data_IF_715058700485
#
_entry.id   IF_715058700485
#
_cell.length_a   1.000
_cell.length_b   1.000
_cell.length_c   1.000
_cell.angle_alpha   90.00
_cell.angle_beta   90.00
_cell.angle_gamma   90.00
#
_symmetry.space_group_name_H-M   'P 1'
#
loop_
_entity.id
_entity.type
_entity.pdbx_description
1 polymer ?
#
# COMPACT_ATOMS: atom_id res chain seq x y z
N UNK A 1 41.49 18.96 -84.25
CA UNK A 1 41.97 18.46 -83.33
C UNK A 1 41.60 19.52 -81.92
N UNK A 2 40.27 18.94 -81.77
CA UNK A 2 39.82 18.24 -80.63
C UNK A 2 40.56 18.47 -78.92
N UNK A 3 39.20 19.26 -78.24
CA UNK A 3 38.97 19.08 -76.68
C UNK A 3 39.65 19.18 -76.15
N UNK A 4 39.47 20.38 -74.83
CA UNK A 4 38.93 19.59 -73.74
C UNK A 4 38.36 20.94 -72.67
N UNK A 5 37.28 21.93 -72.75
CA UNK A 5 37.09 22.55 -71.79
C UNK A 5 36.31 21.34 -70.38
N UNK A 6 37.09 21.54 -69.46
CA UNK A 6 36.34 20.78 -68.26
C UNK A 6 35.41 21.34 -67.41
N UNK A 7 34.33 20.40 -67.72
CA UNK A 7 33.06 21.15 -67.19
C UNK A 7 32.85 20.76 -65.80
N UNK A 8 33.04 21.35 -64.80
CA UNK A 8 33.00 21.26 -63.42
C UNK A 8 31.80 21.37 -63.21
N UNK A 9 31.15 20.21 -62.69
CA UNK A 9 29.76 20.15 -62.12
C UNK A 9 29.65 20.98 -60.44
N UNK A 10 29.13 22.29 -60.38
CA UNK A 10 28.77 22.85 -59.28
C UNK A 10 27.92 22.27 -58.49
N UNK A 11 28.23 21.76 -57.77
CA UNK A 11 27.33 20.25 -56.93
C UNK A 11 26.04 21.20 -55.90
N UNK A 12 25.09 21.91 -56.46
CA UNK A 12 24.42 23.25 -55.36
C UNK A 12 24.12 22.34 -54.20
N UNK A 13 24.69 22.24 -53.32
CA UNK A 13 24.15 21.23 -52.13
C UNK A 13 23.23 22.06 -51.23
N UNK A 14 21.98 21.45 -51.57
CA UNK A 14 21.12 22.13 -50.60
C UNK A 14 20.57 22.37 -49.39
N UNK A 15 20.46 23.63 -49.50
CA UNK A 15 19.96 24.78 -48.67
C UNK A 15 19.20 24.50 -48.10
N UNK A 16 17.76 23.75 -48.35
CA UNK A 16 16.87 23.71 -47.45
C UNK A 16 16.74 22.09 -46.83
N UNK A 17 17.91 21.25 -47.01
CA UNK A 17 18.56 20.32 -46.13
C UNK A 17 18.80 20.70 -45.00
N UNK A 18 20.16 21.25 -45.24
CA UNK A 18 20.52 22.28 -44.06
C UNK A 18 19.84 23.43 -43.04
N UNK A 19 18.50 24.13 -43.91
CA UNK A 19 17.45 24.51 -43.01
C UNK A 19 16.52 24.16 -42.42
N UNK A 20 16.35 22.87 -42.94
CA UNK A 20 15.41 22.11 -41.76
C UNK A 20 16.33 21.00 -40.57
N UNK A 21 17.35 20.96 -41.18
CA UNK A 21 18.00 20.20 -40.20
C UNK A 21 18.15 20.87 -39.19
N UNK A 22 18.56 22.32 -38.87
CA UNK A 22 19.00 23.28 -37.87
C UNK A 22 17.52 23.68 -37.19
N UNK A 23 16.46 23.79 -38.10
CA UNK A 23 14.87 23.45 -37.51
C UNK A 23 14.11 22.53 -36.68
N UNK A 24 14.76 21.24 -37.35
CA UNK A 24 14.45 20.31 -36.52
C UNK A 24 15.73 20.15 -35.09
N UNK A 25 16.79 20.28 -35.21
CA UNK A 25 17.27 20.59 -34.17
C UNK A 25 17.16 21.87 -32.59
N UNK A 26 16.42 22.93 -33.11
CA UNK A 26 15.93 23.98 -32.52
C UNK A 26 14.57 23.50 -31.91
N UNK A 27 14.19 22.46 -32.37
CA UNK A 27 11.97 21.85 -32.08
C UNK A 27 12.51 20.95 -31.37
N UNK A 28 13.84 19.64 -31.12
CA UNK A 28 13.98 19.11 -30.60
C UNK A 28 14.52 19.46 -28.98
N UNK A 29 15.46 21.04 -29.30
CA UNK A 29 16.28 21.02 -28.06
C UNK A 29 15.10 21.78 -26.88
N UNK A 30 13.84 22.47 -27.72
CA UNK A 30 12.87 23.19 -27.31
C UNK A 30 11.83 21.85 -26.31
N UNK A 31 11.68 20.65 -27.12
CA UNK A 31 11.19 19.75 -26.51
C UNK A 31 11.79 19.16 -25.22
N UNK A 32 13.14 18.80 -25.71
CA UNK A 32 13.80 18.36 -24.37
C UNK A 32 13.75 19.51 -23.40
N UNK A 33 14.19 21.02 -23.34
CA UNK A 33 13.94 22.00 -22.37
C UNK A 33 12.78 21.75 -21.72
N UNK A 34 11.47 21.89 -22.80
CA UNK A 34 10.46 21.46 -21.75
C UNK A 34 9.63 20.59 -20.88
N UNK A 35 10.07 19.35 -21.41
CA UNK A 35 10.43 18.24 -20.54
C UNK A 35 10.99 18.15 -19.37
N UNK A 36 11.81 18.94 -19.35
CA UNK A 36 13.02 18.80 -18.38
C UNK A 36 12.33 20.05 -17.43
N UNK A 37 11.51 20.57 -17.55
CA UNK A 37 11.37 21.78 -16.95
C UNK A 37 9.86 21.03 -16.03
N UNK A 38 9.12 20.19 -17.09
CA UNK A 38 7.95 19.14 -16.15
C UNK A 38 8.47 18.60 -15.86
N UNK A 39 9.74 17.55 -15.44
CA UNK A 39 10.47 17.19 -14.50
C UNK A 39 10.63 17.92 -13.46
N UNK A 40 11.16 18.85 -13.53
CA UNK A 40 11.76 19.67 -12.34
C UNK A 40 10.71 20.68 -11.63
N UNK A 41 9.44 20.41 -12.34
CA UNK A 41 8.68 21.43 -11.50
C UNK A 41 7.29 20.44 -11.28
N UNK A 42 7.33 19.17 -11.11
CA UNK A 42 6.37 18.33 -10.08
C UNK A 42 7.07 18.06 -8.88
N UNK A 43 6.12 18.70 -7.86
CA UNK A 43 6.42 18.32 -6.25
C UNK A 43 6.38 16.93 -6.05
N UNK A 44 7.05 16.48 -5.12
CA UNK A 44 7.40 15.24 -4.57
C UNK A 44 6.19 14.73 -4.17
N UNK A 45 5.62 13.55 -4.45
CA UNK A 45 3.96 13.08 -3.86
C UNK A 45 4.72 12.46 -2.57
N UNK A 46 3.65 13.58 -1.53
CA UNK A 46 3.98 14.07 -0.01
C UNK A 46 2.74 12.68 0.35
N UNK A 47 2.83 11.51 0.82
CA UNK A 47 2.86 10.52 1.26
C UNK A 47 2.90 10.28 2.76
N UNK A 48 2.14 10.67 3.61
CA UNK A 48 2.39 11.28 5.10
C UNK A 48 2.32 10.04 5.88
N UNK A 49 2.87 9.70 7.12
CA UNK A 49 2.53 8.19 7.94
C UNK A 49 1.96 9.20 9.17
N UNK A 50 2.69 10.41 9.71
CA UNK A 50 1.83 11.28 10.69
C UNK A 50 1.07 12.23 10.70
N UNK A 51 0.32 12.26 9.52
CA UNK A 51 -0.72 13.26 9.05
C UNK A 51 -1.93 12.62 8.80
N UNK A 52 -3.33 13.07 9.26
CA UNK A 52 -4.43 12.82 8.87
C UNK A 52 -4.70 12.95 6.90
N UNK A 53 -4.20 13.05 6.41
CA UNK A 53 -3.90 13.23 4.59
C UNK A 53 -4.23 12.04 3.83
N UNK A 54 -5.38 11.71 2.93
CA UNK A 54 -5.40 10.57 2.59
C UNK A 54 -4.00 10.49 0.75
N UNK A 55 -3.73 9.60 1.28
CA UNK A 55 -2.95 9.19 0.60
C UNK A 55 -3.05 7.70 -0.59
N UNK A 56 -4.03 7.55 -0.39
CA UNK A 56 -4.18 6.06 -0.84
C UNK A 56 -4.35 4.89 -0.03
N UNK A 57 -4.46 3.56 -0.26
CA UNK A 57 -4.85 2.62 0.60
C UNK A 57 -3.88 2.47 1.80
N UNK A 58 -3.94 2.54 2.58
CA UNK A 58 -3.50 2.26 4.06
C UNK A 58 -2.66 1.28 4.07
N UNK A 59 -2.87 -0.26 3.68
CA UNK A 59 -2.57 -1.63 3.75
C UNK A 59 -1.19 -1.56 2.78
N UNK A 60 -1.97 -1.20 1.63
CA UNK A 60 -0.92 -1.17 0.42
C UNK A 60 0.40 -0.07 0.28
N UNK A 61 0.09 0.98 0.77
CA UNK A 61 1.21 1.85 1.33
C UNK A 61 2.15 1.29 2.56
N UNK A 62 1.32 1.37 3.55
CA UNK A 62 2.25 1.27 5.08
C UNK A 62 2.52 -0.03 5.70
N UNK A 63 1.31 -1.04 5.08
CA UNK A 63 1.96 -2.27 5.96
C UNK A 63 2.61 -3.80 4.82
N UNK A 64 2.69 -3.12 3.74
CA UNK A 64 3.67 -3.93 2.88
C UNK A 64 2.42 -4.87 2.70
N UNK A 65 1.82 -5.70 2.70
CA UNK A 65 0.74 -6.31 1.68
C UNK A 65 -0.51 -5.49 1.46
N UNK A 66 -0.33 -5.36 0.53
CA UNK A 66 -1.53 -4.66 -0.93
C UNK A 66 -2.90 -5.79 -0.55
N UNK A 67 -2.46 -6.73 -0.46
CA UNK A 67 -3.51 -8.00 -0.94
C UNK A 67 -4.33 -8.28 0.59
N UNK A 68 -4.54 -7.99 1.73
CA UNK A 68 -5.30 -7.62 2.48
C UNK A 68 -6.80 -6.94 1.95
N UNK A 69 -6.43 -5.61 1.35
CA UNK A 69 -7.58 -4.86 0.28
C UNK A 69 -7.73 -4.97 -1.06
N UNK A 70 -8.90 -5.78 -1.25
CA UNK A 70 -10.06 -6.15 -0.65
C UNK A 70 -9.65 -7.55 0.14
N UNK A 71 -10.47 -8.07 1.10
CA UNK A 71 -10.98 -8.93 1.39
C UNK A 71 -11.25 -9.91 1.06
N UNK A 72 -10.26 -11.12 0.83
CA UNK A 72 -10.63 -12.23 -0.14
C UNK A 72 -11.97 -12.98 0.74
N UNK A 73 -12.26 -12.69 1.66
CA UNK A 73 -13.32 -13.72 2.24
C UNK A 73 -14.21 -12.95 3.20
N UNK A 74 -15.69 -12.62 3.15
CA UNK A 74 -16.92 -12.16 3.99
C UNK A 74 -16.87 -12.88 5.18
N UNK A 75 -16.92 -11.92 6.67
CA UNK A 75 -16.99 -12.36 7.37
C UNK A 75 -18.34 -13.81 8.09
N UNK A 76 -18.98 -13.96 6.86
CA UNK A 76 -20.28 -14.59 6.88
C UNK A 76 -19.57 -16.10 6.58
N UNK A 77 -19.06 -16.00 5.49
CA UNK A 77 -18.34 -17.16 4.87
C UNK A 77 -16.58 -17.48 6.18
N UNK A 78 -16.39 -16.83 7.18
CA UNK A 78 -15.33 -17.28 7.48
C UNK A 78 -16.14 -18.17 8.97
N UNK A 79 -17.07 -17.33 9.33
CA UNK A 79 -18.36 -17.98 10.51
C UNK A 79 -18.53 -19.55 9.94
N UNK A 80 -18.44 -20.02 8.59
CA UNK A 80 -19.44 -20.79 8.08
C UNK A 80 -18.36 -21.61 7.93
N UNK A 81 -17.27 -21.34 7.65
CA UNK A 81 -15.85 -22.32 7.79
C UNK A 81 -15.11 -22.66 9.16
N UNK A 82 -15.98 -21.83 10.59
CA UNK A 82 -15.52 -22.32 11.94
C UNK A 82 -13.69 -21.30 11.78
N UNK A 83 -13.74 -20.72 10.95
CA UNK A 83 -12.47 -20.09 10.60
C UNK A 83 -12.33 -19.28 11.73
N UNK A 84 -11.35 -18.47 12.75
CA UNK A 84 -11.13 -17.40 13.49
C UNK A 84 -11.23 -15.97 12.42
N UNK A 85 -12.24 -14.95 12.93
CA UNK A 85 -12.14 -13.49 12.06
C UNK A 85 -11.34 -12.52 12.74
N UNK A 86 -10.18 -12.01 12.23
CA UNK A 86 -9.67 -10.69 12.92
C UNK A 86 -10.28 -9.51 12.03
N UNK A 87 -11.57 -9.15 12.37
CA UNK A 87 -12.07 -7.30 11.54
C UNK A 87 -11.23 -6.12 12.02
N UNK A 88 -10.60 -5.75 11.01
CA UNK A 88 -9.88 -4.20 11.11
C UNK A 88 -10.61 -3.04 10.82
N UNK A 89 -11.06 -2.48 11.58
CA UNK A 89 -11.59 -1.53 11.00
C UNK A 89 -10.72 -0.07 11.02
N UNK A 90 -10.98 0.58 10.00
CA UNK A 90 -10.07 1.83 9.77
C UNK A 90 -10.94 2.62 8.44
N UNK A 91 -9.93 3.94 8.52
CA UNK A 91 -10.15 4.90 7.36
C UNK A 91 -8.79 5.40 6.38
N UNK A 92 -8.89 6.17 5.72
CA UNK A 92 -7.42 5.84 4.84
C UNK A 92 -6.53 6.94 4.97
N UNK A 93 -7.52 7.66 5.95
CA UNK A 93 -6.96 9.22 5.74
C UNK A 93 -6.78 9.58 7.01
N UNK A 94 -6.45 8.58 8.19
CA UNK A 94 -6.05 8.52 9.72
C UNK A 94 -4.62 8.00 9.92
N UNK A 95 -3.95 9.30 10.78
CA UNK A 95 -2.87 8.93 11.06
C UNK A 95 -2.87 7.91 12.27
N UNK A 96 -3.58 7.43 12.64
CA UNK A 96 -3.40 6.05 13.88
C UNK A 96 -3.80 5.23 13.06
N UNK A 97 -5.00 5.16 12.12
CA UNK A 97 -4.94 3.70 11.01
C UNK A 97 -3.48 3.83 10.44
N UNK A 98 -3.06 4.82 9.57
CA UNK A 98 -2.00 4.49 9.23
C UNK A 98 -0.80 3.48 9.88
N UNK A 99 -0.45 4.41 10.90
CA UNK A 99 0.57 3.98 11.52
C UNK A 99 0.51 2.24 12.57
N UNK A 100 -1.42 1.98 12.42
CA UNK A 100 -1.26 0.51 13.00
C UNK A 100 -1.34 -0.21 11.95
N UNK A 101 -1.69 0.13 10.97
CA UNK A 101 -1.50 -1.00 9.45
C UNK A 101 -0.13 -2.17 9.27
N UNK A 102 1.40 -1.74 9.76
CA UNK A 102 1.99 -2.76 9.91
C UNK A 102 1.80 -3.71 10.95
N UNK A 103 1.33 -2.74 11.85
CA UNK A 103 0.88 -4.43 12.85
C UNK A 103 0.25 -5.64 12.46
N UNK A 104 -0.88 -4.66 11.89
CA UNK A 104 -2.04 -6.07 11.21
C UNK A 104 -1.35 -6.95 9.93
N UNK A 105 -0.32 -6.70 9.60
CA UNK A 105 0.11 -7.41 8.53
C UNK A 105 0.97 -8.25 8.88
N UNK A 106 1.84 -7.59 9.76
CA UNK A 106 2.46 -8.75 10.84
C UNK A 106 1.99 -10.01 11.33
N UNK A 107 0.72 -9.46 11.84
CA UNK A 107 -0.46 -10.14 12.68
C UNK A 107 -0.53 -12.14 11.56
N UNK A 108 -0.17 -11.39 10.37
CA UNK A 108 -1.00 -11.91 9.43
C UNK A 108 0.29 -13.18 8.83
N UNK A 109 1.24 -12.95 9.31
CA UNK A 109 2.28 -14.03 9.33
C UNK A 109 2.24 -15.20 9.81
N UNK A 110 2.02 -15.33 11.19
CA UNK A 110 1.81 -16.32 11.42
C UNK A 110 -0.30 -16.85 11.86
N UNK A 111 -1.03 -16.12 11.19
CA UNK A 111 -2.17 -16.19 11.60
C UNK A 111 -3.14 -16.42 10.26
N UNK A 112 -2.31 -15.83 8.90
CA UNK A 112 -3.10 -15.33 7.87
C UNK A 112 -3.26 -16.90 7.06
N UNK A 113 -3.09 -18.01 7.43
CA UNK A 113 -3.33 -19.09 7.21
C UNK A 113 -4.49 -19.96 7.59
N UNK A 114 -4.52 -19.77 9.38
CA UNK A 114 -5.94 -20.17 10.03
C UNK A 114 -6.62 -19.77 10.51
N UNK A 115 -6.91 -17.79 10.23
CA UNK A 115 -7.84 -16.84 10.59
C UNK A 115 -7.37 -16.36 9.27
N UNK A 116 -8.81 -15.79 9.33
CA UNK A 116 -9.49 -14.74 8.23
C UNK A 116 -9.10 -13.10 8.49
N UNK A 117 -8.35 -12.49 7.86
CA UNK A 117 -8.28 -10.97 7.78
C UNK A 117 -9.10 -10.04 7.20
N UNK A 118 -9.96 -9.54 8.07
CA UNK A 118 -11.06 -8.48 7.18
C UNK A 118 -10.91 -6.94 7.62
N UNK A 119 -9.85 -6.29 7.00
CA UNK A 119 -9.98 -5.23 6.61
C UNK A 119 -11.26 -4.40 6.13
N UNK A 120 -12.13 -3.79 6.79
CA UNK A 120 -13.16 -2.75 6.73
C UNK A 120 -12.76 -1.54 6.67
N UNK A 121 -13.13 -0.41 5.40
CA UNK A 121 -13.02 0.63 5.78
C UNK A 121 -14.12 1.19 5.85
N UNK A 122 -14.10 1.81 6.88
CA UNK A 122 -15.76 2.39 7.32
C UNK A 122 -16.39 3.55 6.29
N UNK A 123 -15.74 4.39 6.01
CA UNK A 123 -16.44 5.27 4.84
C UNK A 123 -17.26 4.22 3.82
N UNK A 124 -16.93 2.87 4.04
CA UNK A 124 -17.67 1.84 2.70
C UNK A 124 -18.69 1.11 3.33
N UNK A 125 -19.02 1.18 5.23
CA UNK A 125 -20.35 0.78 5.34
C UNK A 125 -21.20 1.43 4.79
N UNK A 126 -22.23 0.18 5.13
CA UNK A 126 -23.46 0.52 4.15
C UNK A 126 -24.36 1.29 5.21
N UNK A 127 -25.11 2.68 5.38
CA UNK A 127 -25.80 3.16 5.96
C UNK A 127 -26.86 2.24 6.41
N UNK A 128 -27.48 1.35 7.06
CA UNK A 128 -28.19 0.66 7.34
C UNK A 128 -29.01 1.18 9.21
N UNK A 129 -29.90 0.48 9.57
CA UNK A 129 -30.78 0.57 10.47
C UNK A 129 -30.10 -0.32 11.65
N UNK A 130 -30.13 -1.02 10.75
CA UNK A 130 -29.19 -2.43 11.95
C UNK A 130 -28.48 -3.54 10.69
N UNK A 131 -27.38 -3.92 11.13
CA UNK A 131 -27.14 -5.43 10.82
C UNK A 131 -26.86 -6.61 11.48
N UNK A 132 -26.81 -7.49 11.22
CA UNK A 132 -26.78 -8.76 11.45
C UNK A 132 -25.32 -9.03 11.71
N UNK A 133 -25.27 -10.36 13.06
CA UNK A 133 -24.16 -10.16 13.49
C UNK A 133 -23.13 -11.27 12.46
N UNK A 134 -23.40 -11.60 11.24
CA UNK A 134 -22.13 -12.27 10.33
C UNK A 134 -22.01 -11.01 9.51
N UNK A 135 -22.27 -9.52 9.32
CA UNK A 135 -21.86 -8.32 9.12
C UNK A 135 -20.92 -7.79 9.43
N UNK A 136 -20.05 -7.74 9.27
CA UNK A 136 -18.68 -6.37 10.23
C UNK A 136 -19.59 -5.43 10.63
N UNK A 137 -20.34 -4.30 9.68
CA UNK A 137 -21.04 -3.72 10.34
C UNK A 137 -21.92 -3.66 12.25
N UNK A 138 -22.06 -4.39 12.20
CA UNK A 138 -22.40 -5.35 13.25
C UNK A 138 -21.57 -5.14 14.55
N UNK A 139 -20.60 -4.88 14.53
CA UNK A 139 -18.98 -5.06 15.29
C UNK A 139 -18.35 -3.40 15.91
N UNK A 140 -19.05 -2.62 14.53
CA UNK A 140 -18.52 -1.48 14.77
C UNK A 140 -18.91 -0.53 15.68
N UNK A 141 -17.69 0.02 16.58
CA UNK A 141 -18.38 0.86 18.17
C UNK A 141 -18.08 2.66 17.17
N UNK A 142 -17.89 2.80 15.97
CA UNK A 142 -17.51 4.17 15.76
C UNK A 142 -16.57 5.04 15.57
N UNK A 143 -15.30 3.89 16.49
CA UNK A 143 -14.44 4.73 16.49
C UNK A 143 -13.30 3.72 15.56
N UNK A 144 -12.00 4.52 15.05
CA UNK A 144 -10.87 3.66 14.41
C UNK A 144 -10.05 4.33 14.56
N UNK A 145 -8.60 3.29 14.08
CA UNK A 145 -8.77 1.91 14.09
C UNK A 145 -9.27 1.19 15.61
N UNK A 146 -10.07 0.18 14.91
CA UNK A 146 -11.03 -0.87 16.07
C UNK A 146 -10.49 -1.77 15.36
N UNK A 147 -10.30 -2.98 16.51
CA UNK A 147 -9.48 -4.21 16.36
C UNK A 147 -10.63 -5.56 17.02
N UNK A 148 -11.44 -6.39 15.92
CA UNK A 148 -12.27 -7.16 16.93
C UNK A 148 -11.83 -8.60 15.77
N UNK A 149 -11.71 -9.63 17.36
CA UNK A 149 -11.10 -11.27 17.15
C UNK A 149 -12.46 -11.47 17.40
N UNK A 150 -12.63 -12.25 16.19
CA UNK A 150 -13.97 -13.26 16.78
C UNK A 150 -13.38 -14.77 16.51
N UNK A 151 -14.00 -15.55 17.34
CA UNK A 151 -13.32 -17.37 17.78
C UNK A 151 -13.71 -17.72 16.43
N UNK A 152 -13.78 -19.30 16.02
CA UNK A 152 -14.06 -20.56 15.78
C UNK A 152 -16.02 -20.49 16.38
N UNK A 153 -15.88 -20.13 17.09
CA UNK A 153 -17.27 -20.15 17.24
C UNK A 153 -18.47 -18.96 16.85
N UNK A 154 -17.78 -18.34 16.61
CA UNK A 154 -18.48 -16.34 16.82
C UNK A 154 -18.54 -15.83 17.56
N UNK A 155 -17.69 -16.11 18.88
CA UNK A 155 -17.74 -15.49 19.69
C UNK A 155 -16.66 -14.41 19.89
N UNK A 156 -17.28 -12.94 20.18
CA UNK A 156 -15.83 -12.01 19.92
C UNK A 156 -15.08 -12.15 21.64
N UNK A 157 -14.24 -12.18 21.33
CA UNK A 157 -12.91 -12.53 22.35
C UNK A 157 -11.46 -11.14 22.29
N UNK A 158 -12.23 -10.44 21.38
CA UNK A 158 -11.40 -9.06 21.97
C UNK A 158 -11.98 -8.51 21.27
N UNK A 159 -12.02 -6.94 21.46
CA UNK A 159 -12.83 -5.95 20.75
C UNK A 159 -12.23 -4.29 21.23
N UNK A 160 -11.34 -3.67 20.65
CA UNK A 160 -10.44 -2.92 21.37
C UNK A 160 -10.18 -1.53 20.01
N UNK A 161 -10.29 -0.60 20.68
CA UNK A 161 -10.07 1.10 19.93
C UNK A 161 -8.65 1.32 19.88
N UNK A 162 -8.49 2.44 18.67
CA UNK A 162 -6.85 2.61 18.68
C UNK A 162 -5.68 1.76 18.30
N UNK A 163 -4.70 2.22 18.42
CA UNK A 163 -3.72 0.66 18.05
C UNK A 163 -2.98 0.00 19.00
N UNK A 164 -3.75 -1.00 18.54
CA UNK A 164 -3.72 -2.56 19.75
C UNK A 164 -2.47 -2.59 19.16
N UNK A 165 -1.21 -3.15 20.36
CA UNK A 165 0.00 -3.86 20.13
C UNK A 165 -0.29 -5.18 19.81
N UNK A 166 0.87 -5.31 18.77
CA UNK A 166 1.17 -6.80 18.40
C UNK A 166 0.72 -7.68 19.42
N UNK A 167 1.49 -7.46 20.76
CA UNK A 167 1.62 -8.48 21.54
C UNK A 167 0.22 -8.74 22.16
N UNK A 168 -0.93 -7.49 21.56
CA UNK A 168 -2.34 -7.57 23.14
C UNK A 168 -3.10 -8.54 21.92
N UNK A 169 -2.78 -8.39 20.58
CA UNK A 169 -3.64 -9.45 19.49
C UNK A 169 -3.17 -10.68 19.48
N UNK A 170 -2.09 -10.98 19.61
CA UNK A 170 -1.26 -12.28 19.38
C UNK A 170 -1.89 -13.09 20.50
N UNK A 171 -1.84 -12.84 22.24
CA UNK A 171 -1.93 -13.23 23.12
C UNK A 171 -3.44 -13.97 23.02
N UNK A 172 -4.35 -13.08 22.33
CA UNK A 172 -5.26 -13.41 22.53
C UNK A 172 -5.82 -14.69 21.02
N UNK A 173 -5.14 -14.58 20.29
CA UNK A 173 -5.48 -15.69 18.58
C UNK A 173 -4.29 -16.45 19.65
N UNK A 174 -3.40 -16.44 20.34
CA UNK A 174 -2.85 -18.09 21.14
C UNK A 174 -4.18 -18.55 22.08
N UNK A 175 -4.82 -17.81 22.87
CA UNK A 175 -5.62 -18.39 23.24
C UNK A 175 -6.73 -18.83 22.06
N UNK A 176 -7.10 -18.45 21.65
CA UNK A 176 -8.07 -19.27 20.44
C UNK A 176 -7.29 -20.05 19.31
N UNK A 177 -6.01 -20.39 19.61
CA UNK A 177 -5.76 -21.64 18.80
C UNK A 177 -4.67 -22.66 20.20
N UNK A 178 -5.22 -22.70 21.19
CA UNK A 178 -4.85 -23.00 22.39
C UNK A 178 -3.25 -23.40 22.33
N UNK A 179 -2.46 -22.28 21.79
CA UNK A 179 -0.89 -22.29 21.85
C UNK A 179 -0.17 -22.12 23.27
N UNK A 180 1.11 -22.49 23.28
CA UNK A 180 1.46 -21.93 24.40
C UNK A 180 1.55 -20.30 24.89
N UNK A 181 1.20 -19.80 26.22
CA UNK A 181 1.87 -18.44 26.08
C UNK A 181 3.29 -17.89 25.60
N UNK A 182 3.21 -16.70 25.36
CA UNK A 182 4.76 -16.23 24.13
C UNK A 182 5.92 -16.35 25.33
N UNK A 183 6.06 -16.29 26.39
CA UNK A 183 7.26 -16.25 27.60
C UNK A 183 7.50 -17.62 27.02
N UNK A 184 7.21 -18.85 27.00
CA UNK A 184 7.07 -20.19 26.63
C UNK A 184 7.24 -20.36 25.49
N UNK A 185 7.13 -19.63 24.68
CA UNK A 185 7.06 -20.11 23.16
C UNK A 185 8.84 -19.59 22.64
N UNK A 186 9.60 -20.58 22.46
CA UNK A 186 10.57 -20.63 22.10
C UNK A 186 10.99 -19.21 20.86
N UNK A 187 11.14 -18.19 20.83
CA UNK A 187 11.25 -17.01 20.01
C UNK A 187 13.09 -17.24 18.13
N UNK A 188 12.58 -18.07 17.60
CA UNK A 188 13.19 -17.89 16.33
C UNK A 188 13.04 -16.46 15.49
N UNK A 189 13.89 -15.62 15.76
CA UNK A 189 14.34 -14.38 15.36
C UNK A 189 14.75 -14.47 13.96
N UNK A 190 13.88 -14.56 13.16
CA UNK A 190 14.33 -13.87 11.86
C UNK A 190 15.13 -12.52 11.89
N UNK A 191 15.94 -12.08 10.91
CA UNK A 191 16.89 -11.09 10.96
C UNK A 191 16.36 -10.13 10.08
N UNK A 192 15.51 -9.37 10.88
CA UNK A 192 15.13 -8.47 9.65
C UNK A 192 16.29 -7.54 9.41
N UNK A 193 16.10 -7.47 7.58
CA UNK A 193 16.67 -6.76 7.22
C UNK A 193 15.25 -5.67 6.25
N UNK A 194 15.11 -4.51 7.03
CA UNK A 194 13.94 -3.57 6.53
C UNK A 194 14.76 -2.43 5.24
N UNK A 195 14.87 -2.93 4.27
CA UNK A 195 15.40 -2.31 3.09
C UNK A 195 15.56 -1.02 3.02
N UNK A 196 13.51 -0.87 3.11
CA UNK A 196 12.97 0.69 3.38
C UNK A 196 13.81 1.36 4.81
N UNK A 197 14.66 1.34 5.25
CA UNK A 197 15.76 1.90 6.02
C UNK A 197 16.66 2.30 5.93
N UNK A 198 17.18 1.89 4.42
CA UNK A 198 19.03 1.98 4.39
C UNK A 198 19.06 3.21 3.44
N UNK A 199 18.41 3.44 2.46
CA UNK A 199 18.42 4.71 1.45
C UNK A 199 18.29 6.37 1.83
N UNK A 200 17.97 6.84 2.73
CA UNK A 200 17.99 7.77 3.60
C UNK A 200 19.34 8.42 4.05
N UNK A 201 20.61 7.74 4.54
CA UNK A 201 21.59 8.10 4.84
C UNK A 201 22.74 7.69 3.73
N UNK A 202 22.83 8.06 2.58
CA UNK A 202 23.60 8.53 2.25
C UNK A 202 23.78 9.88 1.66
N UNK A 203 23.28 10.97 1.74
CA UNK A 203 23.55 12.28 1.52
C UNK A 203 25.01 12.82 1.55
N UNK A 204 25.61 12.70 0.21
CA UNK A 204 27.03 13.12 0.23
C UNK A 204 26.94 13.90 -1.42
#
# INVERSE_FOLDING_TARGET
MSFNLLRFPIRFFTTHHMAKRLVSGCLLSLVVIFSCLLVLGTPPALAGLDDDRFDGNIFGLYAGNGSIVPPRVTLADSLKQEKPALLVFYVDDSKDCKQFAPVVSRLQAPYGRAANFIAVNVDRLLLKSSYEPTEPGYYYEGLVPQTVLIDQKGKVVLNETGQVSFERVDDVFRQVFDLLPREESVELRRRQINEFSSELTNGK
#
